data_IF_021589861775
#
_entry.id   IF_021589861775
#
_cell.length_a   1.000
_cell.length_b   1.000
_cell.length_c   1.000
_cell.angle_alpha   90.00
_cell.angle_beta   90.00
_cell.angle_gamma   90.00
#
_symmetry.space_group_name_H-M   'P 1'
#
loop_
_entity.id
_entity.type
_entity.pdbx_description
1 polymer ?
#
# COMPACT_ATOMS: atom_id res chain seq x y z
N UNK A 1 0.83 -0.66 50.36
CA UNK A 1 1.76 -0.01 49.41
C UNK A 1 1.54 0.02 48.34
N UNK A 2 0.70 0.86 47.88
CA UNK A 2 0.69 2.20 47.26
C UNK A 2 0.95 2.28 45.70
N UNK A 3 0.68 2.63 44.85
CA UNK A 3 0.12 2.87 43.05
C UNK A 3 0.63 4.47 42.96
N UNK A 4 1.70 4.63 42.34
CA UNK A 4 1.34 5.52 41.03
C UNK A 4 0.74 4.81 39.49
N UNK A 5 0.24 5.30 38.96
CA UNK A 5 -0.54 6.48 38.68
C UNK A 5 0.50 7.52 38.23
N UNK A 6 0.68 8.02 37.02
CA UNK A 6 0.46 8.95 36.37
C UNK A 6 0.43 9.43 34.77
N UNK A 7 -0.73 9.77 34.38
CA UNK A 7 -1.31 10.43 33.55
C UNK A 7 -0.61 11.80 32.87
N UNK A 8 -1.02 12.33 31.53
CA UNK A 8 -0.87 13.28 31.63
C UNK A 8 0.69 13.47 30.19
N UNK A 9 0.51 14.08 28.92
CA UNK A 9 -0.37 15.00 28.45
C UNK A 9 0.49 14.52 26.78
N UNK A 10 -0.56 15.00 25.45
CA UNK A 10 -0.61 15.51 24.58
C UNK A 10 0.19 16.72 24.47
N UNK A 11 1.00 17.17 23.25
CA UNK A 11 1.13 17.92 22.18
C UNK A 11 1.93 17.89 21.35
N UNK A 12 1.23 18.13 20.23
CA UNK A 12 0.98 18.35 18.81
C UNK A 12 2.30 19.53 18.75
N UNK A 13 3.28 19.57 17.89
CA UNK A 13 3.49 20.13 16.57
C UNK A 13 4.63 20.39 16.52
N UNK A 14 5.03 20.45 14.84
CA UNK A 14 5.94 21.06 13.97
C UNK A 14 6.95 20.10 13.56
N UNK A 15 7.16 19.41 12.45
CA UNK A 15 7.87 19.37 10.80
C UNK A 15 8.87 21.54 11.37
N UNK A 16 10.31 21.02 10.98
CA UNK A 16 11.20 21.48 10.66
C UNK A 16 12.60 20.96 10.59
N UNK A 17 13.32 21.36 9.70
CA UNK A 17 14.48 20.27 9.38
C UNK A 17 15.52 20.67 10.30
N UNK A 18 16.66 19.75 10.37
CA UNK A 18 17.64 19.80 11.01
C UNK A 18 18.86 21.30 10.63
N UNK A 19 18.72 21.79 12.11
CA UNK A 19 19.95 23.06 11.80
C UNK A 19 20.72 22.31 14.08
N UNK A 20 22.13 22.48 13.67
CA UNK A 20 22.70 21.83 14.69
C UNK A 20 22.69 23.23 15.40
N UNK A 21 22.38 23.56 16.63
CA UNK A 21 22.86 24.46 17.71
C UNK A 21 24.64 24.29 17.85
N UNK A 22 26.16 25.36 17.73
CA UNK A 22 27.06 25.50 18.21
C UNK A 22 27.56 26.13 18.68
N UNK A 23 27.94 26.24 20.50
CA UNK A 23 28.05 26.43 21.14
C UNK A 23 28.58 28.16 21.36
N UNK A 24 28.74 28.95 20.21
CA UNK A 24 29.45 29.85 20.14
C UNK A 24 28.08 31.00 19.62
N UNK A 25 27.53 32.31 20.12
CA UNK A 25 26.78 32.63 19.87
C UNK A 25 26.88 33.56 19.17
N UNK A 26 26.73 33.59 17.82
CA UNK A 26 26.54 34.38 16.27
C UNK A 26 26.01 34.04 15.27
N UNK A 27 24.83 34.04 14.48
CA UNK A 27 24.45 33.08 13.22
C UNK A 27 25.26 33.98 12.20
N UNK A 28 25.62 32.62 11.52
CA UNK A 28 27.00 32.81 10.32
C UNK A 28 25.80 32.11 9.27
N UNK A 29 24.86 33.39 8.26
CA UNK A 29 24.81 32.42 7.30
C UNK A 29 25.78 32.54 6.31
N UNK A 30 26.23 31.70 5.26
CA UNK A 30 26.79 31.87 4.33
C UNK A 30 26.27 32.95 3.39
N UNK A 31 26.51 34.13 2.93
CA UNK A 31 26.29 35.06 1.84
C UNK A 31 26.97 34.03 0.55
N UNK A 32 26.39 33.92 -0.16
CA UNK A 32 26.92 33.84 -1.37
C UNK A 32 27.04 34.52 -2.34
N UNK A 33 28.06 34.71 -2.25
CA UNK A 33 28.85 36.29 -3.64
C UNK A 33 28.84 35.64 -4.88
N UNK A 34 27.98 36.59 -5.40
CA UNK A 34 28.13 36.23 -7.25
C UNK A 34 29.23 37.17 -7.99
N UNK A 35 29.92 36.14 -8.38
CA UNK A 35 31.46 36.70 -8.90
C UNK A 35 30.61 36.55 -10.49
N UNK A 36 30.45 36.91 -11.30
CA UNK A 36 30.22 36.93 -12.65
C UNK A 36 31.99 37.05 -13.56
N UNK A 37 32.27 35.73 -14.20
CA UNK A 37 33.07 35.82 -15.18
C UNK A 37 32.86 35.19 -15.93
N UNK A 38 33.11 35.79 -16.85
CA UNK A 38 32.90 35.44 -18.72
C UNK A 38 33.92 34.68 -19.42
N UNK A 39 34.01 33.76 -19.83
CA UNK A 39 34.95 33.39 -20.70
C UNK A 39 34.13 31.52 -20.81
N UNK A 40 34.45 31.63 -22.87
CA UNK A 40 33.92 30.89 -23.26
C UNK A 40 34.62 29.77 -23.17
N UNK A 41 34.62 27.86 -23.79
CA UNK A 41 34.63 26.65 -24.50
C UNK A 41 35.13 25.95 -23.73
N UNK A 42 34.23 24.60 -23.53
CA UNK A 42 34.94 23.22 -23.27
C UNK A 42 33.62 22.26 -23.54
N UNK A 43 33.65 21.63 -24.36
CA UNK A 43 32.44 20.53 -24.30
C UNK A 43 32.70 19.70 -23.36
N UNK A 44 31.19 19.91 -22.46
CA UNK A 44 31.39 19.27 -21.07
C UNK A 44 30.23 17.83 -21.55
N UNK A 45 31.09 17.12 -21.63
CA UNK A 45 29.92 15.58 -21.68
C UNK A 45 29.62 15.11 -20.26
N UNK A 46 28.87 16.24 -19.85
CA UNK A 46 28.04 15.47 -18.48
C UNK A 46 26.60 15.33 -19.34
N UNK A 47 26.59 14.15 -19.82
CA UNK A 47 25.65 13.06 -19.63
C UNK A 47 24.61 12.96 -18.30
N UNK A 48 24.00 13.87 -18.15
CA UNK A 48 23.10 13.77 -17.17
C UNK A 48 22.64 12.37 -16.87
N UNK A 49 22.79 11.79 -16.06
CA UNK A 49 22.18 10.31 -15.50
C UNK A 49 20.60 10.98 -14.82
N UNK A 50 19.92 10.92 -16.16
CA UNK A 50 18.79 10.54 -15.06
C UNK A 50 18.42 9.72 -14.27
N UNK A 51 19.00 9.38 -12.85
CA UNK A 51 18.44 8.45 -12.15
C UNK A 51 17.60 9.27 -11.44
N UNK A 52 15.87 8.77 -11.86
CA UNK A 52 14.70 8.49 -11.70
C UNK A 52 14.70 7.37 -11.73
N UNK A 53 14.94 6.14 -10.56
CA UNK A 53 14.66 4.57 -10.54
C UNK A 53 13.40 4.57 -11.30
N UNK A 54 13.32 3.99 -12.58
CA UNK A 54 11.88 4.00 -12.96
C UNK A 54 11.37 2.97 -12.11
N UNK A 55 9.83 3.20 -11.74
CA UNK A 55 8.79 1.97 -10.90
C UNK A 55 9.49 0.71 -11.69
N UNK A 56 9.54 -0.20 -10.69
CA UNK A 56 9.61 -1.70 -11.19
C UNK A 56 8.10 -2.32 -11.90
N UNK A 57 8.44 -2.87 -13.29
CA UNK A 57 7.18 -3.78 -13.92
C UNK A 57 6.61 -4.51 -12.72
N UNK A 58 5.23 -4.46 -12.72
CA UNK A 58 4.83 -5.41 -12.08
C UNK A 58 4.70 -6.77 -12.28
N UNK A 59 4.88 -7.67 -11.23
CA UNK A 59 4.66 -9.30 -11.96
C UNK A 59 2.56 -9.50 -12.03
N UNK A 60 2.37 -10.59 -12.16
CA UNK A 60 1.44 -10.86 -12.95
C UNK A 60 0.46 -10.72 -11.72
N UNK A 61 -0.85 -10.66 -11.39
CA UNK A 61 -1.67 -10.52 -10.72
C UNK A 61 -1.61 -9.74 -9.24
N UNK A 62 -0.24 -8.99 -9.41
CA UNK A 62 0.17 -7.87 -8.69
C UNK A 62 -0.50 -6.33 -8.61
N UNK A 63 -0.95 -5.83 -7.40
CA UNK A 63 -1.60 -5.02 -7.19
C UNK A 63 -0.82 -3.80 -7.45
N UNK A 64 -1.28 -2.67 -8.79
CA UNK A 64 -0.02 -1.98 -9.39
C UNK A 64 -0.53 -0.60 -8.92
N UNK A 65 -1.89 -0.01 -7.87
CA UNK A 65 -2.28 0.74 -7.52
C UNK A 65 -3.03 0.89 -6.24
N UNK A 66 -2.92 0.96 -5.31
CA UNK A 66 -3.60 1.43 -3.81
C UNK A 66 -4.03 2.98 -3.53
N UNK A 67 -5.48 2.60 -4.08
CA UNK A 67 -6.80 4.43 -3.64
C UNK A 67 -7.47 3.58 -2.76
N UNK A 68 -6.86 5.04 -1.87
CA UNK A 68 -7.59 5.25 -0.44
C UNK A 68 -8.76 6.56 -0.93
N UNK A 69 -9.88 5.49 -1.00
CA UNK A 69 -11.20 6.75 -1.11
C UNK A 69 -11.19 7.69 -0.21
N UNK A 70 -10.85 7.30 1.09
CA UNK A 70 -11.37 8.25 2.08
C UNK A 70 -10.40 9.50 1.54
N UNK A 71 -9.02 9.26 1.37
CA UNK A 71 -7.81 10.37 1.66
C UNK A 71 -7.96 11.39 -0.08
N UNK A 72 -8.27 10.45 -0.73
CA UNK A 72 -8.87 10.73 -2.69
C UNK A 72 -7.43 10.61 -3.01
N UNK A 73 -6.37 9.73 -2.52
CA UNK A 73 -4.82 9.47 -2.53
C UNK A 73 -4.48 8.00 -3.53
N UNK A 74 -4.00 8.15 -4.31
CA UNK A 74 -3.07 7.09 -5.22
C UNK A 74 -1.80 6.77 -5.20
N UNK A 75 -1.65 5.55 -4.19
CA UNK A 75 0.04 5.56 -4.14
C UNK A 75 -0.13 4.50 -4.95
N UNK A 76 1.17 4.60 -6.13
CA UNK A 76 1.63 3.86 -6.93
C UNK A 76 2.80 2.84 -6.60
N UNK A 77 2.56 1.61 -7.13
CA UNK A 77 3.12 0.44 -6.35
C UNK A 77 4.11 -0.20 -7.62
N UNK A 78 3.88 -0.05 -8.91
CA UNK A 78 4.70 -0.89 -9.52
C UNK A 78 4.26 -0.03 -11.31
N UNK A 79 4.71 0.08 -12.25
CA UNK A 79 4.16 -0.35 -13.71
C UNK A 79 3.49 -1.18 -14.28
N UNK A 80 2.05 -1.54 -14.97
CA UNK A 80 2.12 -1.77 -15.84
C UNK A 80 3.10 -2.86 -17.38
N UNK A 81 3.20 -3.78 -17.12
CA UNK A 81 4.29 -3.98 -19.01
C UNK A 81 3.86 -3.46 -19.80
N UNK A 82 4.91 -3.10 -20.90
CA UNK A 82 4.74 -2.16 -21.82
C UNK A 82 3.60 -2.65 -22.71
N UNK A 83 3.54 -3.88 -22.70
CA UNK A 83 2.51 -5.27 -23.56
C UNK A 83 0.99 -5.01 -23.23
N UNK A 84 1.11 -4.16 -22.37
CA UNK A 84 -0.60 -4.22 -21.74
C UNK A 84 -0.86 -2.67 -22.76
N UNK A 85 -2.57 -2.94 -23.13
CA UNK A 85 -3.04 -1.07 -23.57
C UNK A 85 -3.23 -0.51 -22.99
N UNK A 86 -3.23 -0.47 -21.37
CA UNK A 86 -3.16 0.66 -20.95
C UNK A 86 -2.94 0.25 -19.83
N UNK A 87 -1.91 1.91 -18.86
CA UNK A 87 -1.84 1.78 -17.81
C UNK A 87 -2.50 1.63 -16.37
N UNK A 88 -1.85 1.75 -15.19
CA UNK A 88 -2.17 1.11 -14.28
C UNK A 88 -3.67 2.04 -13.95
N UNK A 89 -4.72 1.68 -13.87
CA UNK A 89 -6.08 2.51 -13.50
C UNK A 89 -5.57 3.33 -12.24
N UNK A 90 -6.01 5.07 -12.13
CA UNK A 90 -6.40 5.50 -10.93
C UNK A 90 -7.16 6.01 -10.94
N UNK A 91 -8.73 5.54 -11.44
CA UNK A 91 -9.79 5.55 -11.27
C UNK A 91 -10.50 5.84 -9.76
N UNK A 92 -11.14 6.64 -9.07
CA UNK A 92 -11.61 6.18 -7.81
C UNK A 92 -13.16 5.47 -7.81
N UNK A 93 -12.94 4.62 -8.31
CA UNK A 93 -14.53 3.95 -9.02
C UNK A 93 -13.92 2.76 -9.50
N UNK A 94 -14.76 1.59 -9.02
CA UNK A 94 -14.48 -0.19 -9.11
C UNK A 94 -15.52 -0.19 -10.76
N UNK A 95 -15.84 0.74 -11.75
CA UNK A 95 -16.21 0.17 -13.10
C UNK A 95 -15.44 0.22 -14.07
N UNK A 96 -14.34 -0.03 -13.37
CA UNK A 96 -13.17 -0.01 -14.95
C UNK A 96 -12.60 -1.48 -15.20
N UNK A 97 -12.99 -2.94 -15.13
CA UNK A 97 -12.43 -4.07 -14.94
C UNK A 97 -11.37 -4.44 -14.14
N UNK A 98 -11.04 -3.43 -13.96
CA UNK A 98 -9.09 -3.26 -13.10
C UNK A 98 -9.55 -3.66 -11.95
N UNK A 99 -10.45 -3.01 -11.13
CA UNK A 99 -10.56 -2.85 -9.66
C UNK A 99 -11.21 -3.68 -8.42
N UNK A 100 -10.46 -4.44 -7.60
CA UNK A 100 -11.09 -4.98 -6.58
C UNK A 100 -11.33 -4.12 -4.96
N UNK A 101 -12.14 -4.29 -4.27
CA UNK A 101 -12.87 -3.73 -3.15
C UNK A 101 -12.17 -4.18 -2.05
N UNK A 102 -11.59 -3.62 -1.48
CA UNK A 102 -11.38 -3.84 0.09
C UNK A 102 -11.88 -3.35 0.84
N UNK A 103 -12.96 -4.03 1.80
CA UNK A 103 -14.20 -3.68 2.84
C UNK A 103 -13.32 -3.73 3.99
N UNK A 104 -13.17 -2.77 4.95
CA UNK A 104 -12.28 -2.99 5.94
C UNK A 104 -13.30 -2.91 7.62
N UNK A 105 -14.74 -3.84 7.15
CA UNK A 105 -15.20 -3.22 8.34
C UNK A 105 -16.46 -4.72 8.32
N UNK A 106 -16.95 -4.40 9.28
CA UNK A 106 -17.53 -6.01 9.66
C UNK A 106 -19.00 -5.82 8.89
N UNK A 107 -19.49 -4.42 8.94
CA UNK A 107 -20.87 -3.90 8.57
C UNK A 107 -20.83 -3.66 6.63
N UNK A 108 -19.77 -3.67 6.37
CA UNK A 108 -19.83 -4.25 4.80
C UNK A 108 -20.09 -2.92 4.03
N UNK A 109 -20.78 -2.06 4.96
CA UNK A 109 -21.14 -0.63 4.30
C UNK A 109 -20.59 -0.06 2.98
N UNK A 110 -18.86 -0.13 3.32
CA UNK A 110 -18.17 1.09 2.55
C UNK A 110 -17.02 1.11 2.15
N UNK A 111 -16.33 0.66 1.09
CA UNK A 111 -15.32 0.61 1.05
C UNK A 111 -14.40 1.40 0.84
N UNK A 112 -13.38 0.73 1.61
CA UNK A 112 -12.61 2.25 2.01
C UNK A 112 -10.76 2.28 1.01
N UNK A 113 -11.05 1.08 0.72
CA UNK A 113 -9.52 1.09 -0.18
C UNK A 113 -9.66 0.40 -1.50
N UNK A 114 -9.68 0.58 -2.66
CA UNK A 114 -9.48 0.40 -3.60
C UNK A 114 -8.33 -0.25 -3.63
N UNK A 115 -8.18 -1.71 -4.53
CA UNK A 115 -6.83 -1.80 -4.71
C UNK A 115 -7.07 -2.37 -6.51
N UNK A 116 -5.61 -1.86 -7.22
CA UNK A 116 -5.91 -1.96 -8.76
C UNK A 116 -4.90 -3.23 -9.48
N UNK A 117 -5.10 -3.55 -10.17
CA UNK A 117 -4.61 -4.62 -10.98
C UNK A 117 -4.34 -4.18 -12.46
N UNK A 118 -3.09 -4.86 -12.74
CA UNK A 118 -3.29 -4.16 -14.18
C UNK A 118 -3.55 -5.85 -15.59
N UNK A 119 -4.19 -6.47 -14.97
CA UNK A 119 -5.22 -7.66 -15.84
C UNK A 119 -6.85 -7.90 -15.19
N UNK A 120 -7.19 -7.80 -16.26
CA UNK A 120 -8.94 -8.06 -16.04
C UNK A 120 -8.81 -8.73 -14.82
N UNK A 121 -10.01 -8.14 -14.18
CA UNK A 121 -10.17 -8.86 -12.58
C UNK A 121 -11.19 -10.06 -12.67
N UNK A 122 -12.53 -9.75 -13.62
CA UNK A 122 -12.75 -11.30 -14.22
C UNK A 122 -12.16 -12.58 -14.66
N UNK A 123 -11.27 -12.04 -15.01
CA UNK A 123 -9.94 -13.81 -14.67
C UNK A 123 -9.45 -14.14 -13.50
N UNK A 124 -9.49 -13.22 -12.23
CA UNK A 124 -9.34 -13.79 -11.13
C UNK A 124 -10.64 -14.23 -10.72
N UNK A 125 -9.79 -15.88 -10.26
CA UNK A 125 -10.98 -16.81 -9.95
C UNK A 125 -11.75 -16.56 -8.63
N UNK A 126 -13.09 -17.21 -8.45
CA UNK A 126 -13.29 -16.59 -6.81
C UNK A 126 -12.71 -17.57 -5.63
N UNK A 127 -12.91 -16.80 -4.46
CA UNK A 127 -12.26 -17.32 -3.31
C UNK A 127 -12.89 -19.06 -2.96
N UNK A 128 -12.70 -19.56 -2.85
CA UNK A 128 -13.30 -21.04 -2.43
C UNK A 128 -13.63 -21.34 -0.85
N UNK A 129 -14.40 -21.85 -0.23
CA UNK A 129 -14.63 -22.03 0.84
C UNK A 129 -14.06 -23.35 1.38
N UNK A 130 -14.00 -23.77 2.93
CA UNK A 130 -14.47 -22.25 4.02
C UNK A 130 -13.28 -21.14 3.97
N UNK A 131 -12.36 -21.00 4.09
CA UNK A 131 -11.28 -20.16 3.96
C UNK A 131 -10.04 -20.08 2.79
N UNK A 132 -10.30 -18.88 2.19
CA UNK A 132 -8.93 -18.74 0.71
C UNK A 132 -8.07 -17.58 1.05
N UNK A 133 -6.67 -17.35 0.81
CA UNK A 133 -6.38 -16.14 0.62
C UNK A 133 -6.93 -15.23 -0.53
N UNK A 134 -7.42 -13.98 -0.06
CA UNK A 134 -7.85 -13.17 -1.01
C UNK A 134 -6.90 -11.85 -1.39
N UNK A 135 -5.68 -11.86 -0.19
CA UNK A 135 -5.08 -10.96 -0.57
C UNK A 135 -3.70 -11.25 -0.16
N UNK A 136 -2.69 -11.35 -0.62
CA UNK A 136 -1.07 -11.51 0.23
C UNK A 136 0.08 -10.12 -0.11
N UNK A 137 0.34 -9.69 1.01
CA UNK A 137 1.29 -8.70 1.06
C UNK A 137 2.64 -9.47 1.65
N UNK A 138 4.11 -9.40 0.24
CA UNK A 138 5.05 -9.56 0.89
C UNK A 138 5.99 -8.78 1.37
N UNK A 139 6.01 -8.49 2.35
CA UNK A 139 6.99 -7.52 2.82
C UNK A 139 8.71 -8.24 3.30
N UNK A 140 8.89 -7.02 2.94
CA UNK A 140 10.83 -7.39 3.74
C UNK A 140 10.99 -7.07 4.58
N UNK A 141 11.00 -7.97 5.51
CA UNK A 141 11.37 -7.45 6.75
C UNK A 141 12.40 -6.13 7.38
N UNK A 142 13.45 -6.23 6.24
CA UNK A 142 14.70 -5.03 6.66
C UNK A 142 13.81 -3.48 6.18
N UNK A 143 13.10 -3.67 5.03
CA UNK A 143 12.89 -2.41 4.81
C UNK A 143 11.06 -1.96 4.93
N UNK A 144 10.15 -2.62 5.53
CA UNK A 144 9.16 -2.44 5.58
C UNK A 144 8.40 -2.28 4.23
N UNK A 145 8.63 -2.48 3.44
CA UNK A 145 7.92 -2.55 1.35
C UNK A 145 7.50 -3.85 1.67
N UNK A 146 5.77 -3.78 0.75
CA UNK A 146 5.63 -5.03 0.56
C UNK A 146 5.07 -5.15 -0.61
N UNK A 147 5.34 -6.00 -1.87
CA UNK A 147 4.39 -6.13 -2.60
C UNK A 147 3.44 -7.11 -2.23
N UNK A 148 2.11 -6.50 -2.68
CA UNK A 148 0.86 -7.35 -3.07
C UNK A 148 0.43 -7.96 -4.16
N UNK A 149 -0.06 -9.31 -3.43
CA UNK A 149 -0.74 -10.04 -5.00
C UNK A 149 -2.42 -10.27 -4.73
N UNK A 150 -2.87 -10.36 -5.92
CA UNK A 150 -4.67 -10.70 -5.37
C UNK A 150 -4.43 -12.54 -5.82
N UNK A 151 -4.66 -13.10 -4.83
CA UNK A 151 -4.89 -14.42 -5.11
C UNK A 151 -6.48 -14.83 -5.48
N UNK A 152 -7.53 -14.23 -5.41
CA UNK A 152 -8.76 -14.89 -5.69
C UNK A 152 -9.84 -13.42 -5.24
N UNK A 153 -11.10 -13.41 -5.54
CA UNK A 153 -11.80 -12.71 -5.34
C UNK A 153 -12.90 -12.67 -4.44
N UNK A 154 -13.09 -12.34 -3.48
CA UNK A 154 -14.02 -12.94 -2.20
C UNK A 154 -15.35 -12.35 -2.91
N UNK A 155 -16.61 -13.19 -2.77
CA UNK A 155 -17.47 -12.99 -2.84
C UNK A 155 -18.21 -12.32 -2.42
N UNK A 156 -19.67 -11.58 -2.61
CA UNK A 156 -20.17 -10.66 -1.73
C UNK A 156 -21.14 -10.93 -0.66
N UNK A 157 -20.60 -12.11 -0.37
CA UNK A 157 -21.08 -12.71 0.75
C UNK A 157 -20.45 -13.43 1.73
N UNK A 158 -18.93 -13.03 1.34
CA UNK A 158 -17.87 -13.31 2.16
C UNK A 158 -17.13 -11.88 2.87
N UNK A 159 -16.78 -12.55 4.32
CA UNK A 159 -16.45 -11.17 4.76
C UNK A 159 -14.64 -11.44 4.68
N UNK A 160 -14.12 -10.45 4.78
CA UNK A 160 -12.57 -10.60 5.01
C UNK A 160 -11.89 -10.43 6.39
N UNK A 161 -10.81 -11.58 6.72
CA UNK A 161 -10.69 -11.39 8.14
C UNK A 161 -9.50 -11.07 7.62
N UNK A 162 -8.39 -10.44 8.82
CA UNK A 162 -7.31 -10.33 8.69
C UNK A 162 -6.44 -8.76 8.74
N UNK A 163 -5.22 -8.70 8.66
CA UNK A 163 -4.34 -9.00 8.04
C UNK A 163 -3.50 -10.57 9.27
N UNK A 164 -3.82 -11.30 8.54
CA UNK A 164 -2.77 -12.91 9.33
C UNK A 164 -1.41 -12.82 8.87
N UNK A 165 -0.43 -13.13 9.87
CA UNK A 165 0.22 -13.79 9.15
C UNK A 165 0.29 -15.26 8.48
N UNK A 166 1.01 -15.72 7.31
CA UNK A 166 1.39 -16.89 6.67
C UNK A 166 2.38 -17.36 7.44
N UNK A 167 2.09 -18.46 8.22
CA UNK A 167 2.99 -18.98 8.74
C UNK A 167 4.15 -20.10 8.36
N UNK A 168 3.25 -20.89 7.06
CA UNK A 168 4.18 -21.67 6.36
C UNK A 168 3.80 -21.63 4.42
N UNK A 169 3.57 -20.41 4.14
CA UNK A 169 3.48 -20.62 2.48
C UNK A 169 4.44 -21.23 2.33
N UNK A 170 3.44 -22.19 1.09
CA UNK A 170 4.54 -22.91 -0.14
C UNK A 170 5.56 -22.15 -0.40
N UNK A 171 6.24 -20.58 -0.37
CA UNK A 171 6.58 -19.67 -1.09
C UNK A 171 7.70 -19.44 0.05
N UNK A 172 7.25 -19.60 1.42
CA UNK A 172 7.94 -19.12 2.71
C UNK A 172 9.47 -19.07 3.00
N UNK A 173 10.21 -20.28 2.31
CA UNK A 173 11.33 -20.22 2.89
C UNK A 173 12.32 -19.23 1.73
N UNK A 174 11.74 -18.00 1.50
CA UNK A 174 12.63 -17.17 1.54
C UNK A 174 13.26 -15.97 3.00
N UNK A 175 14.32 -15.93 3.13
CA UNK A 175 14.42 -15.79 4.38
C UNK A 175 14.58 -14.37 4.05
N UNK A 176 14.05 -12.99 4.91
CA UNK A 176 14.32 -11.82 4.75
C UNK A 176 12.26 -11.32 4.25
N UNK A 177 12.09 -12.44 4.06
CA UNK A 177 10.23 -12.04 3.50
C UNK A 177 8.99 -12.38 5.02
N UNK A 178 8.22 -11.58 4.95
CA UNK A 178 7.32 -12.01 6.01
C UNK A 178 5.73 -11.85 5.38
N UNK A 179 5.30 -12.59 5.22
CA UNK A 179 3.70 -12.85 4.17
C UNK A 179 2.73 -12.40 4.82
N UNK A 180 1.92 -11.71 5.33
CA UNK A 180 0.95 -11.54 5.60
C UNK A 180 -0.20 -11.72 4.54
N UNK A 181 -1.89 -11.80 4.96
CA UNK A 181 -2.57 -11.83 4.26
C UNK A 181 -4.08 -11.30 4.40
N UNK A 182 -4.78 -11.26 3.59
CA UNK A 182 -6.51 -11.71 4.36
C UNK A 182 -7.22 -12.71 4.10
N UNK A 183 -7.71 -13.30 4.68
CA UNK A 183 -8.39 -14.28 4.76
C UNK A 183 -10.03 -13.81 3.82
N UNK A 184 -10.23 -14.81 2.67
CA UNK A 184 -11.96 -14.36 2.46
C UNK A 184 -12.77 -15.95 3.25
N UNK A 185 -13.33 -15.54 3.99
CA UNK A 185 -14.27 -16.26 5.07
C UNK A 185 -15.90 -16.38 4.56
N UNK A 186 -16.15 -17.83 4.55
CA UNK A 186 -17.49 -17.73 3.46
C UNK A 186 -18.03 -18.15 4.31
N UNK A 187 -18.97 -17.54 4.89
CA UNK A 187 -19.46 -18.32 6.39
C UNK A 187 -20.75 -19.01 5.69
N UNK A 188 -20.93 -20.37 6.28
CA UNK A 188 -22.11 -21.08 6.28
C UNK A 188 -23.57 -20.31 6.94
N UNK A 189 -23.62 -19.70 6.37
CA UNK A 189 -24.95 -18.48 6.20
C UNK A 189 -24.51 -17.56 7.75
N UNK A 190 -24.80 -16.54 8.40
CA UNK A 190 -26.08 -15.90 8.44
C UNK A 190 -27.08 -16.68 8.90
N UNK A 191 -26.35 -17.47 9.89
CA UNK A 191 -27.13 -18.26 10.81
C UNK A 191 -27.56 -17.64 12.03
N UNK A 192 -28.24 -16.29 11.94
CA UNK A 192 -28.75 -15.49 12.99
C UNK A 192 -30.36 -14.58 12.10
N UNK A 193 -30.45 -15.25 10.93
CA UNK A 193 -31.47 -14.25 10.50
C UNK A 193 -32.66 -15.46 9.85
N UNK A 194 -32.49 -16.63 10.72
CA UNK A 194 -33.79 -17.12 10.55
C UNK A 194 -34.41 -17.84 12.11
N UNK A 195 -34.55 -17.27 12.88
CA UNK A 195 -35.50 -17.09 13.81
C UNK A 195 -36.19 -16.13 14.10
N UNK A 196 -36.78 -15.66 13.17
CA UNK A 196 -38.14 -14.51 13.67
C UNK A 196 -39.07 -14.54 12.24
N UNK A 197 -39.87 -15.34 12.23
CA UNK A 197 -40.74 -15.06 11.71
C UNK A 197 -41.49 -17.11 11.76
N UNK A 198 -42.13 -16.97 12.90
CA UNK A 198 -43.04 -17.92 13.42
C UNK A 198 -43.41 -17.47 14.86
N UNK A 199 -44.60 -16.15 14.75
CA UNK A 199 -45.40 -16.23 15.89
C UNK A 199 -46.49 -15.10 15.24
#
# INVERSE_FOLDING_TARGET
>A
MHVPKNYATEKTTRLIPYCSVSVAAKLICPTFSSSIVSSRRGGSFYKRRPYSNPMPECASQQVCNAVFMRLKFVQPLCRCASAMKNPCSTRMHPNDGHTVNLLADKDGQKTQTLIKVCEDVESIKICQEPHDWMLLALQNVRTGKAHYLVVCKCPNHGIMEGPVLHTQPPYARIPGISVYGMLCVQGRKSRLHKESTYQ
#
